data_IF_135596240777
#
_entry.id   IF_135596240777
#
_cell.length_a   1.000
_cell.length_b   1.000
_cell.length_c   1.000
_cell.angle_alpha   90.00
_cell.angle_beta   90.00
_cell.angle_gamma   90.00
#
_symmetry.space_group_name_H-M   'P 1'
#
loop_
_entity.id
_entity.type
_entity.pdbx_description
1 polymer ?
#
# COMPACT_ATOMS: atom_id res chain seq x y z
N UNK A 1 -44.27 -2.92 8.53
CA UNK A 1 -42.78 -2.39 8.41
C UNK A 1 -41.24 -2.57 8.96
N UNK A 2 -41.55 -1.96 10.43
CA UNK A 2 -40.37 -1.67 11.30
C UNK A 2 -40.17 -3.53 11.57
N UNK A 3 -41.32 -4.37 11.72
CA UNK A 3 -40.03 -6.08 12.02
C UNK A 3 -39.41 -6.52 10.62
N UNK A 4 -39.77 -6.38 9.70
CA UNK A 4 -38.63 -6.59 8.80
C UNK A 4 -37.79 -5.80 8.23
N UNK A 5 -37.00 -4.99 8.37
CA UNK A 5 -36.07 -4.32 8.66
C UNK A 5 -35.24 -4.90 10.09
N UNK A 6 -35.75 -4.99 10.83
CA UNK A 6 -34.98 -5.63 12.00
C UNK A 6 -34.33 -6.68 11.62
N UNK A 7 -35.21 -7.91 11.15
CA UNK A 7 -34.60 -9.02 10.75
C UNK A 7 -33.64 -9.11 9.70
N UNK A 8 -33.74 -7.74 8.68
CA UNK A 8 -33.07 -7.76 7.44
C UNK A 8 -31.62 -6.89 7.93
N UNK A 9 -31.20 -6.31 9.56
CA UNK A 9 -30.54 -6.02 9.98
C UNK A 9 -29.86 -6.52 11.09
N UNK A 10 -30.52 -8.24 11.36
CA UNK A 10 -30.33 -9.15 12.19
C UNK A 10 -29.25 -10.20 11.46
N UNK A 11 -29.98 -10.12 10.23
CA UNK A 11 -29.13 -11.01 8.61
C UNK A 11 -28.07 -10.45 9.02
N UNK A 12 -27.80 -8.73 8.30
CA UNK A 12 -26.70 -8.35 7.89
C UNK A 12 -25.49 -8.23 9.17
N UNK A 13 -26.34 -8.37 10.20
CA UNK A 13 -25.06 -8.14 11.26
C UNK A 13 -24.42 -9.75 11.60
N UNK A 14 -24.95 -11.04 11.53
CA UNK A 14 -24.97 -12.12 11.31
C UNK A 14 -23.93 -12.38 10.45
N UNK A 15 -24.04 -11.86 9.29
CA UNK A 15 -23.34 -12.04 8.05
C UNK A 15 -21.93 -11.54 8.19
N UNK A 16 -22.07 -9.82 8.65
CA UNK A 16 -20.65 -9.17 9.30
C UNK A 16 -19.85 -10.39 10.12
N UNK A 17 -20.63 -10.64 11.05
CA UNK A 17 -19.63 -11.73 12.16
C UNK A 17 -19.72 -13.09 11.52
N UNK A 18 -20.25 -13.18 10.43
CA UNK A 18 -19.54 -14.40 9.87
C UNK A 18 -18.36 -14.14 9.00
N UNK A 19 -18.23 -13.11 8.05
CA UNK A 19 -17.11 -12.45 7.34
C UNK A 19 -15.92 -12.05 8.71
N UNK A 20 -16.25 -11.29 9.35
CA UNK A 20 -14.81 -11.28 10.30
C UNK A 20 -14.31 -12.77 10.99
N UNK A 21 -15.41 -13.37 11.08
CA UNK A 21 -14.81 -14.88 11.57
C UNK A 21 -13.86 -15.73 10.83
N UNK A 22 -14.52 -15.64 9.28
CA UNK A 22 -13.93 -16.27 8.44
C UNK A 22 -12.34 -15.68 8.06
N UNK A 23 -12.40 -14.41 8.43
CA UNK A 23 -11.26 -13.83 7.57
C UNK A 23 -10.14 -13.33 9.09
N UNK A 24 -10.56 -13.91 10.32
CA UNK A 24 -9.67 -13.97 11.66
C UNK A 24 -9.16 -15.50 11.58
N UNK A 25 -9.87 -16.66 11.04
CA UNK A 25 -9.65 -17.90 10.60
C UNK A 25 -8.53 -17.88 9.80
N UNK A 26 -8.35 -17.75 8.35
CA UNK A 26 -7.74 -16.91 7.31
C UNK A 26 -6.51 -16.58 7.87
N UNK A 27 -6.47 -15.62 8.98
CA UNK A 27 -5.08 -14.70 9.02
C UNK A 27 -4.49 -15.78 10.01
N UNK A 28 -4.99 -16.45 10.84
CA UNK A 28 -4.80 -17.56 11.94
C UNK A 28 -4.23 -18.64 11.32
N UNK A 29 -4.48 -19.18 10.19
CA UNK A 29 -3.31 -20.56 9.15
C UNK A 29 -2.72 -19.46 8.69
N UNK A 30 -2.71 -18.80 7.49
CA UNK A 30 -1.35 -18.20 7.50
C UNK A 30 -0.43 -17.65 8.30
N UNK A 31 -0.59 -16.94 9.19
CA UNK A 31 0.35 -16.62 10.69
C UNK A 31 0.78 -17.79 10.83
N UNK A 32 0.44 -19.40 11.29
CA UNK A 32 0.82 -20.45 11.49
C UNK A 32 1.96 -20.91 9.90
N UNK A 33 1.37 -20.82 8.99
CA UNK A 33 2.35 -21.47 7.65
C UNK A 33 3.31 -20.50 8.12
N UNK A 34 3.69 -19.07 8.17
CA UNK A 34 5.06 -18.34 8.36
C UNK A 34 5.22 -18.50 9.47
N UNK A 35 4.93 -19.12 10.92
CA UNK A 35 5.58 -19.79 11.68
C UNK A 35 6.59 -20.84 11.38
N UNK A 36 5.76 -21.75 10.92
CA UNK A 36 6.49 -22.91 10.50
C UNK A 36 7.45 -22.93 9.67
N UNK A 37 7.84 -22.02 8.54
CA UNK A 37 8.56 -21.62 7.55
C UNK A 37 9.60 -20.94 8.25
N UNK A 38 9.28 -19.97 8.98
CA UNK A 38 10.44 -19.40 9.83
C UNK A 38 10.78 -20.07 10.59
N UNK A 39 10.35 -21.43 11.35
CA UNK A 39 11.23 -22.18 12.03
C UNK A 39 11.95 -23.24 11.29
N UNK A 40 11.49 -23.66 10.36
CA UNK A 40 12.44 -24.30 9.13
C UNK A 40 13.10 -23.75 8.45
N UNK A 41 13.59 -21.86 8.74
CA UNK A 41 14.51 -21.02 7.99
C UNK A 41 14.07 -20.92 6.53
N UNK A 42 13.25 -21.18 6.22
CA UNK A 42 12.52 -20.80 4.78
C UNK A 42 12.49 -19.30 4.46
N UNK A 43 12.28 -18.98 5.66
CA UNK A 43 12.17 -16.98 5.19
C UNK A 43 13.30 -16.36 5.64
N UNK A 44 14.53 -17.05 5.93
CA UNK A 44 16.16 -16.84 5.73
C UNK A 44 16.08 -16.82 7.71
N UNK A 45 17.64 -16.76 7.98
CA UNK A 45 18.13 -16.80 9.64
C UNK A 45 17.76 -15.79 10.68
N UNK A 46 16.89 -14.15 10.19
CA UNK A 46 16.32 -13.25 10.52
C UNK A 46 15.13 -13.41 11.01
N UNK A 47 14.09 -14.00 10.61
CA UNK A 47 13.29 -14.64 10.98
C UNK A 47 12.95 -15.70 11.62
N UNK A 48 13.81 -16.87 11.46
CA UNK A 48 13.76 -17.65 11.92
C UNK A 48 14.25 -17.41 13.91
N UNK A 49 15.29 -16.56 13.94
CA UNK A 49 15.23 -16.00 15.03
C UNK A 49 14.63 -15.01 15.80
N UNK A 50 13.70 -14.52 15.30
CA UNK A 50 12.12 -13.44 16.03
C UNK A 50 11.39 -14.54 15.73
N UNK A 51 11.37 -15.80 15.59
CA UNK A 51 9.69 -16.83 15.61
C UNK A 51 10.18 -17.45 16.69
N UNK A 52 11.78 -17.76 17.25
CA UNK A 52 11.76 -18.55 18.38
C UNK A 52 11.44 -17.31 19.62
N UNK A 53 11.55 -16.07 19.55
CA UNK A 53 11.37 -15.05 20.77
C UNK A 53 9.68 -14.91 20.48
N UNK A 54 9.48 -14.86 19.30
CA UNK A 54 7.88 -14.92 19.21
C UNK A 54 7.16 -16.33 20.36
N UNK A 55 7.53 -17.47 19.51
CA UNK A 55 7.25 -18.95 20.69
C UNK A 55 7.36 -18.73 21.75
N UNK A 56 8.49 -17.96 22.19
CA UNK A 56 8.62 -17.82 23.88
C UNK A 56 8.10 -16.87 24.44
N UNK A 57 7.40 -16.24 23.55
CA UNK A 57 6.00 -14.68 23.88
C UNK A 57 6.88 -13.74 24.14
N UNK A 58 8.04 -13.21 23.98
CA UNK A 58 9.33 -12.31 24.29
C UNK A 58 8.42 -11.08 23.12
N UNK A 59 7.50 -11.56 22.18
CA UNK A 59 7.77 -10.70 21.58
C UNK A 59 6.32 -11.05 20.13
N UNK A 60 6.00 -10.24 19.59
CA UNK A 60 4.51 -10.41 18.59
C UNK A 60 5.06 -10.21 17.01
N UNK A 61 4.50 -11.01 15.78
CA UNK A 61 4.89 -10.19 14.43
C UNK A 61 4.28 -8.86 14.24
N UNK A 62 3.19 -8.57 15.13
CA UNK A 62 2.12 -7.15 15.27
C UNK A 62 3.55 -6.36 15.89
N UNK A 63 4.22 -6.09 17.34
CA UNK A 63 4.98 -5.50 17.76
C UNK A 63 6.72 -5.33 16.42
N UNK A 64 7.03 -6.78 16.31
CA UNK A 64 7.95 -6.50 15.36
C UNK A 64 7.89 -5.58 13.81
N UNK A 65 6.44 -5.96 13.61
CA UNK A 65 6.06 -4.66 12.14
C UNK A 65 5.98 -3.59 12.49
N UNK A 66 5.46 -3.33 13.59
CA UNK A 66 4.96 -2.17 14.58
C UNK A 66 6.38 -0.77 15.41
N UNK A 67 7.43 -1.76 15.31
CA UNK A 67 8.42 -0.97 16.11
C UNK A 67 8.38 -0.95 17.80
N UNK A 68 7.52 -1.85 18.45
CA UNK A 68 7.00 -1.86 19.69
C UNK A 68 8.47 -2.80 20.06
N UNK A 69 8.81 -3.75 19.49
CA UNK A 69 9.83 -4.51 19.63
C UNK A 69 11.15 -3.87 19.12
N UNK A 70 11.99 -3.32 19.91
CA UNK A 70 12.96 -2.19 19.68
C UNK A 70 14.93 -3.25 19.49
N UNK A 71 14.47 -4.60 19.75
CA UNK A 71 15.49 -5.54 19.85
C UNK A 71 16.59 -5.35 18.37
N UNK A 72 17.75 -5.19 18.65
CA UNK A 72 18.13 -5.50 17.26
C UNK A 72 18.04 -6.43 16.24
N UNK A 73 17.35 -7.83 16.60
CA UNK A 73 16.89 -8.52 15.33
C UNK A 73 15.59 -8.22 14.60
N UNK A 74 14.88 -7.44 15.42
CA UNK A 74 13.61 -7.09 15.14
C UNK A 74 13.61 -5.63 13.82
N UNK A 75 14.78 -5.02 14.47
CA UNK A 75 15.31 -4.11 13.89
C UNK A 75 15.49 -4.14 12.32
N UNK A 76 16.87 -4.88 12.39
CA UNK A 76 17.41 -6.46 11.10
C UNK A 76 16.26 -6.30 10.43
N UNK A 77 15.45 -7.26 10.84
CA UNK A 77 14.47 -7.81 9.73
C UNK A 77 13.66 -6.30 9.20
N UNK A 78 13.16 -5.36 9.54
CA UNK A 78 12.99 -3.97 9.39
C UNK A 78 13.89 -3.53 8.17
N UNK A 79 14.84 -3.47 8.29
CA UNK A 79 16.07 -2.93 7.56
C UNK A 79 15.92 -3.44 6.05
N UNK A 80 15.89 -4.95 6.64
CA UNK A 80 15.60 -6.13 5.32
C UNK A 80 14.83 -6.01 4.57
N UNK A 81 13.61 -5.96 4.86
CA UNK A 81 12.56 -5.55 4.78
C UNK A 81 12.18 -4.37 3.48
N UNK A 82 12.48 -3.00 4.25
CA UNK A 82 12.39 -1.84 3.44
C UNK A 82 13.68 -1.95 2.34
N UNK A 83 14.54 -2.74 2.77
CA UNK A 83 15.89 -2.58 1.36
C UNK A 83 15.23 -3.52 0.03
N UNK A 84 14.47 -4.91 0.91
CA UNK A 84 13.63 -5.36 -0.07
C UNK A 84 12.02 -4.46 -1.13
N UNK A 85 12.25 -4.01 -0.31
CA UNK A 85 10.68 -3.18 -0.87
C UNK A 85 11.72 -1.97 -1.51
N UNK A 86 12.71 -1.44 -1.63
CA UNK A 86 13.45 -0.47 -2.70
C UNK A 86 13.87 -1.45 -3.57
N UNK A 87 14.49 -2.74 -3.64
CA UNK A 87 14.68 -3.13 -4.83
C UNK A 87 13.45 -3.59 -5.19
N UNK A 88 12.31 -4.24 -4.89
CA UNK A 88 11.62 -4.22 -5.82
C UNK A 88 11.30 -3.07 -6.92
N UNK A 89 10.93 -2.01 -6.00
CA UNK A 89 10.54 -0.68 -6.89
C UNK A 89 11.48 -0.54 -7.92
N UNK A 90 12.91 -0.21 -7.20
CA UNK A 90 13.71 -0.09 -8.70
C UNK A 90 13.65 -0.87 -9.78
N UNK A 91 13.44 -2.39 -9.79
CA UNK A 91 12.75 -3.25 -10.25
C UNK A 91 11.40 -2.53 -11.15
N UNK A 92 10.63 -2.64 -10.57
CA UNK A 92 9.63 -1.79 -11.48
C UNK A 92 9.54 -0.87 -12.17
N UNK A 93 10.21 0.28 -11.90
CA UNK A 93 10.28 1.61 -12.35
C UNK A 93 11.83 1.13 -13.53
N UNK A 94 12.82 0.46 -13.38
CA UNK A 94 13.22 0.05 -14.78
C UNK A 94 12.84 -0.57 -15.65
N UNK A 95 11.71 -1.37 -15.46
CA UNK A 95 10.48 -1.88 -16.39
C UNK A 95 9.63 -0.97 -17.11
N UNK A 96 9.00 -0.10 -15.87
CA UNK A 96 8.12 1.27 -16.52
C UNK A 96 9.34 2.32 -17.54
N UNK A 97 10.10 1.67 -17.53
CA UNK A 97 11.27 3.18 -18.23
C UNK A 97 11.67 2.28 -19.65
N UNK A 98 11.29 0.82 -19.75
CA UNK A 98 11.51 0.27 -21.44
C UNK A 98 9.80 0.56 -21.90
N UNK A 99 9.59 1.60 -21.81
CA UNK A 99 8.23 2.18 -23.05
C UNK A 99 8.21 1.00 -24.49
N UNK A 100 7.14 0.47 -24.55
CA UNK A 100 7.03 0.03 -25.22
C UNK A 100 6.26 1.26 -26.52
N UNK A 101 6.96 1.63 -27.07
CA UNK A 101 5.77 3.10 -28.00
C UNK A 101 4.69 2.49 -28.11
N UNK A 102 4.18 0.77 -28.58
CA UNK A 102 2.95 1.02 -28.53
C UNK A 102 2.50 0.64 -27.59
N UNK A 103 2.54 0.73 -26.28
CA UNK A 103 1.81 -0.10 -25.45
C UNK A 103 1.22 1.48 -24.62
N UNK A 104 -0.43 0.81 -24.77
CA UNK A 104 -1.35 1.95 -24.10
C UNK A 104 -1.21 2.11 -23.07
N UNK A 105 -1.70 3.39 -22.42
CA UNK A 105 -1.73 3.85 -21.31
C UNK A 105 -2.90 3.22 -20.36
N UNK A 106 -3.56 2.80 -20.72
CA UNK A 106 -4.36 1.86 -19.91
C UNK A 106 -3.89 0.44 -19.36
N UNK A 107 -2.70 -0.20 -20.02
CA UNK A 107 -1.84 -1.23 -20.27
C UNK A 107 -0.90 -0.97 -18.98
N UNK A 108 -0.56 0.24 -18.76
CA UNK A 108 0.57 0.40 -18.01
C UNK A 108 0.52 -0.07 -16.58
N UNK A 109 1.43 -0.41 -15.48
CA UNK A 109 1.54 -0.61 -13.96
C UNK A 109 0.78 0.29 -13.31
N UNK A 110 -0.10 0.64 -12.30
CA UNK A 110 -1.04 1.61 -11.71
C UNK A 110 -0.62 2.62 -10.91
N UNK A 111 1.05 2.08 -10.37
CA UNK A 111 1.64 3.20 -9.99
C UNK A 111 2.60 3.93 -11.22
N UNK A 112 2.57 3.88 -12.25
CA UNK A 112 3.15 4.43 -13.59
C UNK A 112 1.93 5.38 -14.09
N UNK A 113 0.89 4.35 -14.24
CA UNK A 113 -0.78 5.48 -14.72
C UNK A 113 -1.26 6.71 -13.41
N UNK A 114 -1.04 6.20 -12.40
CA UNK A 114 -1.24 7.41 -11.24
C UNK A 114 -0.07 8.41 -11.20
N UNK A 115 1.07 8.08 -11.87
CA UNK A 115 2.31 8.65 -11.63
C UNK A 115 2.27 9.77 -13.03
N UNK A 116 1.56 9.37 -14.20
CA UNK A 116 1.61 10.17 -15.46
C UNK A 116 0.51 10.84 -15.12
N UNK A 117 -0.79 10.72 -15.01
CA UNK A 117 -1.78 11.73 -14.41
C UNK A 117 -1.94 12.81 -13.48
N UNK A 118 -1.12 12.84 -12.58
CA UNK A 118 -0.45 13.55 -11.66
C UNK A 118 0.35 14.51 -12.61
N UNK A 119 1.46 14.37 -13.45
CA UNK A 119 2.24 15.14 -13.82
C UNK A 119 1.14 15.64 -15.12
N UNK A 120 0.44 15.40 -15.78
CA UNK A 120 -0.47 15.60 -16.63
C UNK A 120 -1.83 16.65 -16.46
N UNK A 121 -1.68 16.54 -14.81
CA UNK A 121 -2.93 17.16 -14.16
C UNK A 121 -1.80 18.62 -13.44
N UNK A 122 -0.80 18.92 -13.43
CA UNK A 122 0.07 19.80 -12.97
C UNK A 122 0.81 20.79 -14.11
N UNK A 123 0.88 20.04 -15.71
CA UNK A 123 0.94 20.87 -16.72
C UNK A 123 -0.28 21.06 -16.79
N UNK A 124 -1.63 20.51 -17.12
CA UNK A 124 -2.93 21.24 -17.15
C UNK A 124 -3.01 22.36 -16.48
N UNK A 125 -2.65 22.56 -14.80
CA UNK A 125 -2.95 23.65 -13.86
C UNK A 125 -1.87 24.60 -14.39
N UNK A 126 -0.97 24.23 -14.98
CA UNK A 126 0.12 25.57 -15.19
C UNK A 126 -0.14 25.83 -16.13
N UNK A 127 -0.59 25.74 -17.32
CA UNK A 127 -1.36 26.22 -18.57
C UNK A 127 -2.49 26.98 -18.22
N UNK A 128 -3.53 26.36 -17.86
CA UNK A 128 -4.61 27.58 -17.40
C UNK A 128 -4.17 28.23 -16.38
N UNK A 129 -2.83 28.95 -14.88
CA UNK A 129 -2.56 29.06 -14.87
C UNK A 129 -1.73 30.48 -15.90
N UNK A 130 -1.35 30.26 -16.61
CA UNK A 130 -0.74 30.68 -17.66
C UNK A 130 -1.44 31.54 -18.26
N UNK A 131 -2.48 31.36 -19.16
CA UNK A 131 -3.95 32.00 -19.83
C UNK A 131 -4.64 33.23 -18.63
N UNK A 132 -4.91 32.24 -17.49
CA UNK A 132 -5.59 33.65 -16.59
C UNK A 132 -4.47 34.93 -16.39
N UNK A 133 -2.97 34.79 -16.44
CA UNK A 133 -2.16 35.68 -15.95
C UNK A 133 -1.97 36.32 -16.96
N UNK A 134 -2.52 35.96 -18.80
CA UNK A 134 -2.29 36.26 -19.64
C UNK A 134 -3.54 37.13 -20.08
N UNK A 135 -4.47 36.75 -19.66
CA UNK A 135 -5.88 37.42 -19.72
C UNK A 135 -5.84 38.83 -18.50
N UNK A 136 -5.56 38.51 -17.74
CA UNK A 136 -5.75 40.01 -16.18
C UNK A 136 -4.79 40.89 -17.06
N UNK A 137 -3.54 40.61 -17.72
CA UNK A 137 -2.53 41.48 -18.66
C UNK A 137 -3.49 42.53 -19.50
N UNK A 138 -3.72 41.82 -20.11
CA UNK A 138 -4.53 42.01 -21.56
C UNK A 138 -5.74 43.21 -20.97
N UNK A 139 -6.40 42.81 -19.80
CA UNK A 139 -7.62 43.16 -19.35
C UNK A 139 -6.92 44.89 -18.46
N UNK A 140 -5.77 44.60 -17.80
CA UNK A 140 -5.29 45.83 -17.56
C UNK A 140 -4.49 47.06 -18.57
N UNK A 141 -4.16 46.58 -19.36
CA UNK A 141 -3.56 47.17 -20.45
C UNK A 141 -4.69 47.78 -21.17
N UNK A 142 -5.83 47.11 -21.44
CA UNK A 142 -7.12 47.58 -22.42
C UNK A 142 -7.90 49.03 -21.52
N UNK A 143 -7.36 49.01 -20.34
CA UNK A 143 -8.07 50.61 -19.77
C UNK A 143 -7.07 51.67 -19.89
N UNK A 144 -6.64 51.88 -20.59
CA UNK A 144 -5.89 52.82 -21.01
C UNK A 144 -6.31 53.30 -22.15
N UNK A 145 -7.23 53.97 -22.65
CA UNK A 145 -7.83 54.93 -23.81
C UNK A 145 -9.16 55.52 -23.28
#
# INVERSE_FOLDING_TARGET
MLGRFIEEMERDTARLDAEIAASRAAYEDADEQRAEDARAGKLGREWQVLQRRIDAGETSALAVLTGDDPSPEARSLRELSMRNLQNMRAEWDMRADVEDEDEKPEDRPPHVQARGAARESHEHFERISAQIAEMIRHAQNGGLR
#
